data_IF_387940615895
#
_entry.id   IF_387940615895
#
_cell.length_a   1.000
_cell.length_b   1.000
_cell.length_c   1.000
_cell.angle_alpha   90.00
_cell.angle_beta   90.00
_cell.angle_gamma   90.00
#
_symmetry.space_group_name_H-M   'P 1'
#
loop_
_entity.id
_entity.type
_entity.pdbx_description
1 polymer ?
#
# COMPACT_ATOMS: atom_id res chain seq x y z
N UNK A 1 0.45 64.37 -15.53
CA UNK A 1 0.24 62.97 -14.63
C UNK A 1 1.50 62.13 -15.09
N UNK A 2 2.70 62.02 -14.30
CA UNK A 2 3.78 61.38 -14.10
C UNK A 2 3.78 59.89 -13.88
N UNK A 3 3.40 59.07 -15.28
CA UNK A 3 3.07 57.19 -14.66
C UNK A 3 4.53 57.52 -13.46
N UNK A 4 4.97 56.89 -11.98
CA UNK A 4 5.93 56.96 -11.22
C UNK A 4 6.20 55.21 -11.70
N UNK A 5 6.90 54.94 -12.52
CA UNK A 5 7.79 53.47 -12.55
C UNK A 5 8.35 53.79 -11.65
N UNK A 6 8.49 52.65 -10.85
CA UNK A 6 9.02 52.13 -9.59
C UNK A 6 10.03 51.46 -10.00
N UNK A 7 11.31 52.30 -10.40
CA UNK A 7 12.99 51.55 -10.59
C UNK A 7 13.01 50.48 -9.32
N UNK A 8 13.15 49.71 -9.63
CA UNK A 8 13.45 48.44 -8.37
C UNK A 8 14.99 48.15 -9.01
N UNK A 9 15.95 48.28 -7.76
CA UNK A 9 17.16 48.50 -7.80
C UNK A 9 17.78 47.41 -8.64
N UNK A 10 18.74 47.44 -9.53
CA UNK A 10 18.86 45.66 -9.98
C UNK A 10 19.55 44.63 -8.79
N UNK A 11 20.20 45.26 -7.55
CA UNK A 11 20.55 44.80 -6.17
C UNK A 11 19.00 43.79 -5.59
N UNK A 12 17.66 44.55 -5.56
CA UNK A 12 16.64 44.07 -4.95
C UNK A 12 15.91 43.24 -5.94
N UNK A 13 16.13 43.53 -7.59
CA UNK A 13 16.05 42.61 -8.66
C UNK A 13 16.42 40.61 -8.46
N UNK A 14 18.06 40.89 -8.09
CA UNK A 14 18.73 39.57 -8.11
C UNK A 14 18.63 38.94 -6.61
N UNK A 15 18.18 39.70 -5.73
CA UNK A 15 17.71 39.41 -4.25
C UNK A 15 16.40 38.71 -4.47
N UNK A 16 15.26 39.08 -5.12
CA UNK A 16 13.52 38.32 -5.41
C UNK A 16 14.42 37.28 -5.83
N UNK A 17 14.85 37.48 -7.41
CA UNK A 17 14.88 36.45 -8.12
C UNK A 17 16.04 34.77 -7.45
N UNK A 18 16.60 35.40 -6.86
CA UNK A 18 17.57 34.29 -5.62
C UNK A 18 16.56 33.94 -4.63
N UNK A 19 15.69 34.20 -4.26
CA UNK A 19 14.35 34.10 -3.07
C UNK A 19 13.53 33.33 -3.96
N UNK A 20 13.06 33.53 -5.01
CA UNK A 20 12.19 32.46 -5.78
C UNK A 20 12.95 31.81 -6.19
N UNK A 21 13.86 31.44 -6.60
CA UNK A 21 14.98 30.04 -6.76
C UNK A 21 14.93 29.38 -5.98
N UNK A 22 15.68 30.16 -4.80
CA UNK A 22 15.28 28.95 -3.50
C UNK A 22 14.31 28.68 -2.81
N UNK A 23 13.19 29.40 -2.83
CA UNK A 23 11.92 28.59 -2.82
C UNK A 23 11.31 27.76 -3.76
N UNK A 24 11.20 27.59 -4.85
CA UNK A 24 10.93 27.00 -6.13
C UNK A 24 12.13 24.91 -6.00
N UNK A 25 13.26 25.59 -5.20
CA UNK A 25 13.91 24.30 -5.02
C UNK A 25 13.53 23.72 -3.92
N UNK A 26 13.25 24.44 -2.86
CA UNK A 26 12.47 24.44 -1.29
C UNK A 26 11.48 23.32 -1.96
N UNK A 27 10.17 24.02 -3.03
CA UNK A 27 9.05 23.29 -3.02
C UNK A 27 9.09 22.26 -3.48
N UNK A 28 9.96 22.15 -4.78
CA UNK A 28 10.62 21.01 -6.01
C UNK A 28 10.46 19.38 -5.03
N UNK A 29 11.61 20.14 -3.71
CA UNK A 29 11.81 18.78 -2.92
C UNK A 29 10.85 18.75 -1.75
N UNK A 30 10.13 19.42 -1.22
CA UNK A 30 9.20 18.84 -0.63
C UNK A 30 8.24 17.98 -1.27
N UNK A 31 7.75 18.47 -2.36
CA UNK A 31 6.81 17.82 -3.73
C UNK A 31 7.73 16.30 -3.97
N UNK A 32 8.98 16.45 -4.00
CA UNK A 32 9.27 14.79 -4.29
C UNK A 32 9.86 14.19 -3.38
N UNK A 33 9.59 14.33 -2.09
CA UNK A 33 9.50 13.51 -0.94
C UNK A 33 7.66 13.06 -0.39
N UNK A 34 6.88 13.20 -1.57
CA UNK A 34 5.90 13.06 -1.25
C UNK A 34 5.25 11.65 -1.71
N UNK A 35 5.25 10.42 -0.84
CA UNK A 35 4.56 9.15 -1.27
C UNK A 35 3.64 9.22 -1.58
N UNK A 36 3.42 8.97 -3.14
CA UNK A 36 2.22 9.41 -3.84
C UNK A 36 1.34 8.68 -3.10
N UNK A 37 -0.26 9.34 -2.77
CA UNK A 37 -1.32 9.68 -2.99
C UNK A 37 -2.25 8.61 -4.11
N UNK A 38 -2.28 7.97 -4.38
CA UNK A 38 -3.65 7.42 -5.50
C UNK A 38 -4.47 6.96 -5.32
N UNK A 39 -5.70 7.24 -6.04
CA UNK A 39 -6.84 6.81 -6.23
C UNK A 39 -6.91 5.81 -7.06
N UNK A 40 -7.33 4.47 -6.35
CA UNK A 40 -7.28 3.24 -7.13
C UNK A 40 -8.59 2.62 -7.20
N UNK A 41 -8.76 1.24 -7.45
CA UNK A 41 -9.79 0.19 -7.97
C UNK A 41 -8.86 -1.33 -7.55
N UNK A 42 -8.81 -2.12 -6.67
CA UNK A 42 -8.25 -2.99 -6.45
C UNK A 42 -9.17 -4.09 -5.52
N UNK A 43 -9.04 -5.49 -6.48
CA UNK A 43 -9.07 -6.98 -5.63
C UNK A 43 -8.18 -6.95 -3.89
N UNK A 44 -8.38 -6.93 -3.09
CA UNK A 44 -7.24 -7.07 -2.12
C UNK A 44 -7.93 -8.83 -1.91
N UNK A 45 -6.21 -9.56 -1.84
CA UNK A 45 -6.79 -10.75 -1.93
C UNK A 45 -5.60 -10.60 -0.26
N UNK A 46 -6.25 -11.64 0.60
CA UNK A 46 -5.56 -12.08 1.84
C UNK A 46 -5.11 -13.83 1.16
N UNK A 47 -4.05 -14.09 1.84
CA UNK A 47 -3.80 -15.77 1.38
C UNK A 47 -3.43 -15.98 3.05
N UNK A 48 -3.69 -17.82 3.19
CA UNK A 48 -3.68 -18.19 4.31
C UNK A 48 -3.10 -19.77 4.30
N UNK A 49 -2.14 -20.17 4.91
CA UNK A 49 -1.49 -21.51 4.58
C UNK A 49 -0.79 -21.97 6.20
N UNK A 50 -1.38 -22.98 6.66
CA UNK A 50 -0.38 -23.57 7.57
C UNK A 50 0.45 -24.44 6.87
N UNK A 51 1.85 -23.65 7.54
CA UNK A 51 3.33 -24.23 7.32
C UNK A 51 3.64 -25.67 8.30
N UNK A 52 3.58 -26.71 7.69
CA UNK A 52 3.99 -27.77 8.67
C UNK A 52 5.41 -27.54 8.82
N UNK A 53 4.72 -28.18 11.04
CA UNK A 53 6.21 -27.49 11.98
C UNK A 53 6.11 -26.25 12.80
N UNK A 54 5.46 -25.44 11.87
CA UNK A 54 4.61 -23.83 12.34
C UNK A 54 3.55 -24.21 12.80
N UNK A 55 3.25 -23.30 14.61
CA UNK A 55 2.79 -23.17 15.54
C UNK A 55 1.35 -21.98 14.71
N UNK A 56 1.63 -20.88 13.88
CA UNK A 56 0.83 -20.01 13.49
C UNK A 56 0.81 -20.40 12.02
N UNK A 57 -0.12 -20.01 11.44
CA UNK A 57 -0.46 -19.88 10.12
C UNK A 57 0.32 -18.71 9.54
N UNK A 58 0.97 -18.51 7.76
CA UNK A 58 1.47 -17.78 7.09
C UNK A 58 0.47 -17.38 6.60
N UNK A 59 0.45 -15.97 6.88
CA UNK A 59 -0.10 -14.85 6.13
C UNK A 59 -0.03 -13.58 5.15
N UNK A 60 -0.70 -13.44 4.09
CA UNK A 60 -0.09 -12.25 3.46
C UNK A 60 -0.86 -11.44 2.30
N UNK A 61 -0.87 -10.79 2.06
CA UNK A 61 -1.82 -9.84 1.06
C UNK A 61 -1.60 -9.24 0.24
N UNK A 62 -2.40 -9.13 -1.32
CA UNK A 62 -1.75 -8.30 -2.11
C UNK A 62 -2.79 -7.32 -2.61
N UNK A 63 -2.78 -6.67 -3.38
CA UNK A 63 -4.16 -6.25 -4.43
C UNK A 63 -3.78 -6.49 -5.77
N UNK A 64 -4.70 -6.32 -6.39
CA UNK A 64 -4.51 -6.61 -8.05
C UNK A 64 -5.50 -5.63 -8.76
N UNK A 65 -5.27 -5.02 -9.61
CA UNK A 65 -6.23 -3.91 -10.58
C UNK A 65 -6.86 -4.86 -11.81
N UNK A 66 -5.99 -6.47 -12.14
CA UNK A 66 -6.40 -7.32 -13.37
C UNK A 66 -7.60 -8.57 -12.32
N UNK A 67 -8.59 -9.17 -13.36
CA UNK A 67 -9.23 -10.00 -13.04
C UNK A 67 -8.69 -10.78 -12.52
N UNK A 68 -7.29 -11.04 -12.78
CA UNK A 68 -6.65 -12.66 -12.37
C UNK A 68 -5.55 -12.58 -11.96
N UNK A 69 -5.26 -13.14 -11.01
CA UNK A 69 -3.66 -13.45 -10.62
C UNK A 69 -3.13 -14.81 -11.16
N UNK A 70 -1.95 -14.71 -11.64
CA UNK A 70 -1.13 -15.67 -12.21
C UNK A 70 -0.05 -16.35 -11.02
N UNK A 71 -0.28 -17.48 -10.84
CA UNK A 71 0.49 -17.98 -9.53
C UNK A 71 1.28 -19.61 -10.28
N UNK A 72 2.54 -19.47 -9.65
CA UNK A 72 3.32 -20.53 -9.56
C UNK A 72 2.44 -21.89 -8.72
N UNK A 73 2.68 -22.73 -8.88
CA UNK A 73 1.94 -24.44 -8.16
C UNK A 73 3.07 -25.37 -7.37
N UNK A 74 4.20 -24.70 -7.65
CA UNK A 74 5.40 -25.83 -7.54
C UNK A 74 5.59 -25.80 -6.00
N UNK A 75 5.62 -24.68 -4.98
CA UNK A 75 5.83 -24.69 -3.74
C UNK A 75 5.46 -22.92 -3.28
N UNK A 76 5.75 -23.27 -1.89
CA UNK A 76 4.91 -21.96 -1.48
C UNK A 76 5.75 -20.35 -2.17
N UNK A 77 7.15 -20.54 -1.55
CA UNK A 77 8.29 -19.43 -2.13
C UNK A 77 7.68 -18.97 -3.58
N UNK A 78 7.78 -20.03 -4.39
CA UNK A 78 7.05 -19.60 -5.96
C UNK A 78 6.22 -19.45 -6.26
N UNK A 79 5.37 -19.59 -5.27
CA UNK A 79 3.85 -19.08 -5.52
C UNK A 79 3.96 -17.89 -4.88
N UNK A 80 4.36 -17.42 -3.62
CA UNK A 80 4.76 -16.07 -2.87
C UNK A 80 5.28 -15.04 -4.22
N UNK A 81 6.34 -15.50 -4.35
CA UNK A 81 7.14 -14.64 -5.70
C UNK A 81 6.20 -14.86 -7.34
N UNK A 82 5.68 -15.26 -7.35
CA UNK A 82 4.41 -15.39 -8.58
C UNK A 82 3.95 -13.80 -8.16
N UNK A 83 2.80 -14.24 -6.69
CA UNK A 83 2.05 -13.17 -6.44
C UNK A 83 2.45 -11.59 -6.98
N UNK A 84 3.94 -11.62 -5.87
CA UNK A 84 4.12 -10.36 -5.89
C UNK A 84 5.28 -10.09 -6.84
N UNK A 85 5.54 -10.75 -8.39
CA UNK A 85 6.17 -10.08 -9.40
C UNK A 85 4.78 -9.43 -10.25
N UNK A 86 3.83 -9.51 -10.04
CA UNK A 86 2.13 -8.83 -10.73
C UNK A 86 1.42 -7.80 -9.57
N UNK A 87 1.56 -8.70 -8.58
CA UNK A 87 0.66 -7.38 -7.20
C UNK A 87 1.17 -6.82 -6.59
N UNK A 88 0.97 -5.49 -6.06
CA UNK A 88 1.71 -4.75 -4.99
C UNK A 88 1.38 -5.46 -3.72
N UNK A 89 2.25 -5.56 -2.65
CA UNK A 89 2.23 -5.97 -1.65
C UNK A 89 1.23 -5.07 -0.71
N UNK A 90 0.29 -5.32 0.35
CA UNK A 90 -0.74 -5.03 1.05
C UNK A 90 0.26 -5.80 2.70
N UNK A 91 0.42 -4.40 3.13
CA UNK A 91 0.72 -5.14 5.05
C UNK A 91 -0.51 -5.22 5.66
N UNK A 92 -0.25 -6.19 6.38
CA UNK A 92 -1.44 -6.59 7.31
C UNK A 92 -1.20 -6.14 8.57
N UNK A 93 -0.17 -5.66 8.88
CA UNK A 93 0.22 -5.20 10.60
C UNK A 93 -0.01 -3.87 10.50
N UNK A 94 -0.82 -3.38 12.44
CA UNK A 94 -1.59 -2.10 12.36
C UNK A 94 -0.01 -1.05 12.36
N UNK A 95 0.91 -1.84 12.63
CA UNK A 95 2.14 -0.64 12.93
C UNK A 95 2.21 -0.08 11.33
N UNK A 96 2.24 -0.84 10.18
CA UNK A 96 2.05 -0.16 8.78
C UNK A 96 1.13 0.38 8.37
N UNK A 97 0.05 0.86 8.78
CA UNK A 97 -1.14 1.39 8.79
C UNK A 97 -1.16 2.74 9.31
N UNK A 98 -0.83 2.74 10.65
CA UNK A 98 -0.18 4.01 11.42
C UNK A 98 0.44 4.45 10.56
N UNK A 99 1.76 4.11 10.37
CA UNK A 99 2.51 4.65 9.84
C UNK A 99 2.67 5.74 8.83
N UNK A 100 1.37 4.82 7.88
CA UNK A 100 1.09 5.69 6.50
C UNK A 100 0.06 6.94 7.03
N UNK A 101 -0.69 6.63 7.94
CA UNK A 101 -1.35 7.72 8.47
C UNK A 101 -0.94 8.90 9.21
N UNK A 102 -0.25 8.64 10.05
CA UNK A 102 0.92 9.55 9.87
C UNK A 102 1.59 9.95 9.32
N UNK A 103 2.02 9.57 8.16
CA UNK A 103 2.32 10.14 7.22
C UNK A 103 1.44 10.90 6.05
N UNK A 104 0.28 10.39 5.96
CA UNK A 104 -0.55 10.99 5.01
C UNK A 104 -1.55 12.37 5.73
N UNK A 105 -1.75 12.62 6.97
CA UNK A 105 -2.66 13.45 7.34
C UNK A 105 -1.78 13.69 8.58
N UNK A 106 -0.26 13.48 9.14
CA UNK A 106 0.15 14.29 10.54
C UNK A 106 -0.05 12.74 11.67
N UNK A 107 1.17 13.61 12.98
CA UNK A 107 0.84 13.00 13.78
C UNK A 107 0.08 13.49 14.48
N UNK A 108 -0.69 12.93 15.08
CA UNK A 108 -1.84 12.69 16.53
C UNK A 108 -2.45 12.20 16.82
N UNK A 109 -3.11 12.52 17.57
CA UNK A 109 -3.97 11.37 18.64
C UNK A 109 -5.14 10.93 17.91
N UNK A 110 -6.04 12.08 17.29
CA UNK A 110 -7.12 11.75 16.13
C UNK A 110 -6.37 11.28 14.89
N UNK A 111 -5.56 11.62 14.75
CA UNK A 111 -5.35 10.48 13.15
C UNK A 111 -4.76 8.96 13.43
N UNK A 112 -4.52 8.53 14.89
CA UNK A 112 -4.20 7.50 15.57
C UNK A 112 -5.62 6.50 15.81
N UNK A 113 -6.67 7.48 16.46
CA UNK A 113 -8.35 6.67 16.33
C UNK A 113 -8.98 6.74 14.69
N UNK A 114 -8.76 7.37 14.00
CA UNK A 114 -8.98 7.72 12.54
C UNK A 114 -8.27 5.99 12.01
N UNK A 115 -7.39 5.65 12.25
CA UNK A 115 -6.22 5.10 11.65
C UNK A 115 -6.84 3.63 12.19
N UNK A 116 -7.23 3.31 13.69
CA UNK A 116 -7.62 2.36 14.39
C UNK A 116 -9.35 2.28 13.86
N UNK A 117 -9.78 3.55 13.82
CA UNK A 117 -11.63 3.08 13.48
C UNK A 117 -11.69 2.52 11.86
N UNK A 118 -10.43 2.98 10.94
CA UNK A 118 -10.72 2.92 9.38
C UNK A 118 -10.23 1.04 9.19
N UNK A 119 -9.18 0.48 10.10
CA UNK A 119 -8.56 -1.05 9.97
C UNK A 119 -9.96 -1.59 10.60
N UNK A 120 -10.84 -1.15 11.59
CA UNK A 120 -11.63 -1.77 12.40
C UNK A 120 -12.91 -1.85 10.85
N UNK A 121 -13.24 -0.88 10.44
CA UNK A 121 -14.32 -0.68 9.22
C UNK A 121 -13.49 -1.93 8.06
N UNK A 122 -12.41 -1.89 7.84
CA UNK A 122 -11.77 -2.52 6.92
C UNK A 122 -11.79 -3.72 7.11
N UNK A 123 -11.94 -4.60 8.33
CA UNK A 123 -11.45 -5.74 8.50
C UNK A 123 -13.12 -6.36 8.65
N UNK A 124 -13.99 -5.50 9.18
CA UNK A 124 -15.39 -5.97 9.30
C UNK A 124 -16.05 -5.97 7.94
N UNK A 125 -15.59 -5.12 7.14
CA UNK A 125 -15.89 -4.77 5.52
C UNK A 125 -15.85 -6.28 4.92
N UNK A 126 -14.32 -6.87 4.98
CA UNK A 126 -13.93 -7.90 4.47
C UNK A 126 -14.16 -9.24 4.94
N UNK A 127 -14.60 -9.25 6.12
CA UNK A 127 -15.34 -10.57 6.58
C UNK A 127 -16.77 -10.94 6.10
N UNK A 128 -17.24 -9.41 6.38
CA UNK A 128 -18.98 -9.68 5.49
C UNK A 128 -18.52 -9.71 4.30
N UNK A 129 -17.73 -9.38 3.31
CA UNK A 129 -17.86 -9.55 1.49
C UNK A 129 -16.96 -10.50 1.02
N UNK A 130 -16.08 -10.62 1.77
CA UNK A 130 -15.12 -11.64 1.40
C UNK A 130 -15.45 -13.08 0.73
N UNK A 131 -14.89 -13.37 -0.43
CA UNK A 131 -15.04 -14.27 -1.43
C UNK A 131 -13.97 -15.42 -1.35
N UNK A 132 -14.29 -16.73 -0.07
CA UNK A 132 -13.07 -17.51 -0.02
C UNK A 132 -12.96 -18.52 -1.07
N UNK A 133 -11.50 -19.66 -0.89
CA UNK A 133 -11.41 -19.84 -1.70
C UNK A 133 -9.97 -20.92 -1.23
N UNK A 134 -9.59 -21.64 -2.13
CA UNK A 134 -8.00 -22.66 -1.77
C UNK A 134 -7.36 -22.80 -3.05
N UNK A 135 -6.37 -23.63 -3.28
CA UNK A 135 -5.11 -23.58 -4.49
C UNK A 135 -4.61 -24.39 -3.49
N UNK A 136 -4.51 -25.72 -4.42
CA UNK A 136 -3.53 -27.02 -3.98
C UNK A 136 -1.79 -26.56 -4.67
N UNK A 137 -0.73 -26.68 -3.51
CA UNK A 137 0.10 -26.62 -4.29
C UNK A 137 0.46 -28.25 -4.73
N UNK A 138 1.57 -28.45 -5.76
CA UNK A 138 1.93 -29.58 -6.28
C UNK A 138 2.66 -30.78 -5.11
N UNK A 139 2.89 -29.57 -3.55
CA UNK A 139 3.74 -30.66 -2.64
C UNK A 139 2.60 -30.78 -1.97
N UNK A 140 0.99 -30.80 -2.27
CA UNK A 140 -0.03 -30.67 -1.46
C UNK A 140 -0.82 -29.95 -0.56
N UNK A 141 0.29 -28.73 -0.16
CA UNK A 141 -0.29 -27.78 0.59
C UNK A 141 -1.19 -26.90 0.12
N UNK A 142 -2.09 -26.49 0.92
CA UNK A 142 -3.15 -25.31 0.56
C UNK A 142 -3.23 -24.41 1.20
N UNK A 143 -3.62 -23.43 0.02
CA UNK A 143 -3.36 -21.82 0.51
C UNK A 143 -4.77 -21.49 0.06
N UNK A 144 -5.18 -21.33 1.32
CA UNK A 144 -6.50 -20.67 1.82
C UNK A 144 -6.62 -18.68 0.79
N UNK A 145 -7.46 -18.59 0.18
CA UNK A 145 -7.47 -17.07 0.16
C UNK A 145 -8.93 -16.99 0.09
N UNK A 146 -8.67 -15.52 0.41
CA UNK A 146 -10.52 -14.68 0.67
C UNK A 146 -9.62 -13.15 0.23
N UNK A 147 -10.70 -12.78 -0.58
CA UNK A 147 -10.96 -11.59 -1.32
C UNK A 147 -12.05 -10.62 -1.60
N UNK A 148 -11.72 -9.33 -1.78
CA UNK A 148 -12.72 -8.19 -2.20
C UNK A 148 -12.73 -6.87 -3.02
N UNK A 149 -13.38 -6.79 -3.66
CA UNK A 149 -12.86 -5.12 -4.36
C UNK A 149 -13.33 -4.34 -3.42
N UNK A 150 -11.80 -3.37 -3.26
CA UNK A 150 -12.00 -2.14 -2.72
C UNK A 150 -11.50 -1.08 -3.63
N UNK A 151 -12.37 0.21 -3.39
CA UNK A 151 -11.80 1.23 -4.06
C UNK A 151 -12.15 2.46 -3.49
N UNK A 152 -10.54 3.32 -3.45
CA UNK A 152 -10.39 4.01 -2.25
C UNK A 152 -9.35 5.06 -2.46
N UNK A 153 -8.53 5.60 -1.30
CA UNK A 153 -7.11 6.42 -1.64
C UNK A 153 -5.72 4.89 -0.79
N UNK A 154 -4.85 5.13 -1.80
CA UNK A 154 -3.88 4.06 -1.21
C UNK A 154 -2.46 5.05 -1.48
N UNK A 155 -1.89 4.77 -0.09
CA UNK A 155 -0.54 5.51 0.00
C UNK A 155 0.65 4.59 -0.18
N UNK A 156 1.38 4.93 -1.89
CA UNK A 156 2.38 4.03 -1.93
C UNK A 156 3.66 4.48 -1.48
N UNK A 157 4.40 3.24 -0.38
CA UNK A 157 5.58 3.66 -0.16
C UNK A 157 6.54 3.13 -0.78
N UNK A 158 7.56 3.61 -0.50
CA UNK A 158 9.20 3.43 -0.52
C UNK A 158 9.69 1.95 -0.21
N UNK A 159 9.62 0.23 -0.67
CA UNK A 159 9.67 -0.54 -0.09
C UNK A 159 11.51 -0.67 0.34
N UNK A 160 12.41 -0.06 0.00
CA UNK A 160 13.59 0.11 1.26
C UNK A 160 13.74 0.61 2.52
N UNK A 161 12.95 1.67 2.50
CA UNK A 161 12.61 2.31 3.57
C UNK A 161 11.42 1.66 4.07
N UNK A 162 10.54 1.62 3.50
CA UNK A 162 9.06 1.04 4.23
C UNK A 162 8.84 -0.44 5.23
N UNK A 163 9.46 -1.62 4.33
CA UNK A 163 9.42 -2.62 4.51
C UNK A 163 9.93 -3.13 5.87
N UNK A 164 10.50 -2.66 6.76
CA UNK A 164 10.28 -3.14 8.72
C UNK A 164 9.25 -2.87 8.82
N UNK A 165 8.24 -1.76 8.68
CA UNK A 165 7.15 -1.35 9.05
C UNK A 165 5.94 -2.55 8.90
N UNK A 166 6.04 -3.38 8.07
CA UNK A 166 5.32 -4.61 7.41
C UNK A 166 5.69 -5.79 7.46
N UNK A 167 6.61 -6.17 8.61
CA UNK A 167 7.30 -6.92 9.39
C UNK A 167 5.93 -7.54 10.41
N UNK A 168 5.58 -8.98 10.23
CA UNK A 168 4.76 -9.63 11.00
C UNK A 168 5.50 -11.27 11.66
N UNK A 169 5.21 -11.71 12.40
CA UNK A 169 5.76 -12.84 13.37
C UNK A 169 4.90 -14.07 12.42
N UNK A 170 3.66 -13.80 11.64
CA UNK A 170 2.97 -14.58 10.71
C UNK A 170 3.55 -13.84 9.23
N UNK A 171 4.04 -13.24 9.07
CA UNK A 171 4.05 -12.64 7.81
C UNK A 171 5.21 -13.04 6.77
N UNK A 172 5.03 -12.69 5.56
CA UNK A 172 6.47 -13.23 5.10
C UNK A 172 7.31 -12.25 5.32
N UNK A 173 8.64 -13.46 5.45
CA UNK A 173 10.48 -12.32 5.56
C UNK A 173 11.04 -12.18 4.57
N UNK A 174 10.80 -12.47 3.17
CA UNK A 174 11.70 -12.23 2.45
C UNK A 174 10.93 -11.11 1.62
N UNK A 175 11.22 -10.30 1.63
CA UNK A 175 10.90 -9.22 0.16
C UNK A 175 11.76 -9.33 -0.74
N UNK A 176 12.30 -9.68 -1.03
CA UNK A 176 13.15 -9.74 -2.59
C UNK A 176 12.39 -9.61 -3.88
N UNK A 177 11.32 -10.48 -3.72
CA UNK A 177 10.24 -10.15 -5.02
C UNK A 177 9.27 -9.27 -4.82
N UNK A 178 9.13 -8.58 -3.86
CA UNK A 178 8.12 -7.07 -3.59
C UNK A 178 8.90 -6.26 -4.15
N UNK A 179 7.87 -6.02 -5.20
CA UNK A 179 8.92 -4.05 -6.00
C UNK A 179 7.85 -2.88 -5.64
N UNK A 180 6.70 -3.33 -4.89
CA UNK A 180 5.53 -2.14 -4.58
C UNK A 180 4.99 -2.32 -3.72
N UNK A 181 4.77 -1.46 -2.36
CA UNK A 181 3.93 -1.63 -1.75
C UNK A 181 2.88 -0.45 -1.77
N UNK A 182 1.65 -0.93 -0.93
CA UNK A 182 0.70 0.37 -0.85
C UNK A 182 -0.16 -0.15 0.20
N UNK A 183 -0.43 0.75 0.84
CA UNK A 183 -1.57 0.92 2.28
C UNK A 183 -3.20 1.56 1.77
N UNK A 184 -3.98 1.15 2.28
CA UNK A 184 -5.22 1.65 1.75
C UNK A 184 -5.70 2.12 2.75
N UNK A 185 -5.89 3.79 2.91
CA UNK A 185 -6.04 4.57 3.42
C UNK A 185 -7.22 5.30 3.80
N UNK A 186 -8.00 5.02 2.45
CA UNK A 186 -9.54 5.38 2.56
C UNK A 186 -10.19 4.63 1.73
N UNK A 187 -11.31 3.63 2.31
CA UNK A 187 -11.88 2.90 1.19
C UNK A 187 -13.66 3.95 1.03
N UNK A 188 -13.89 4.35 -0.47
CA UNK A 188 -15.08 4.47 -0.79
C UNK A 188 -16.06 3.54 -0.71
N UNK A 189 -15.66 2.35 -1.65
CA UNK A 189 -16.49 1.42 -1.83
C UNK A 189 -15.72 -0.01 -1.43
N UNK A 190 -16.73 -1.06 -1.18
CA UNK A 190 -16.69 -2.28 -1.01
C UNK A 190 -17.26 -3.24 -1.67
N UNK A 191 -17.04 -4.19 -2.48
CA UNK A 191 -17.82 -4.95 -3.20
C UNK A 191 -17.35 -6.57 -3.34
N UNK A 192 -18.03 -7.22 -3.53
CA UNK A 192 -17.73 -9.12 -3.26
C UNK A 192 -17.13 -9.54 -4.86
N UNK A 193 -16.40 -9.97 -4.85
CA UNK A 193 -15.31 -10.38 -5.99
C UNK A 193 -14.52 -11.96 -6.06
N UNK A 194 -14.52 -11.95 -7.49
CA UNK A 194 -13.59 -13.52 -7.25
C UNK A 194 -12.28 -13.25 -8.02
N UNK A 195 -11.17 -13.61 -7.97
CA UNK A 195 -9.74 -13.37 -8.23
C UNK A 195 -9.22 -14.74 -8.93
N UNK A 196 -9.35 -16.37 -8.87
CA UNK A 196 -9.03 -17.04 -9.63
C UNK A 196 -9.94 -17.36 -10.33
N UNK A 197 -10.17 -17.90 -11.00
CA UNK A 197 -10.98 -18.99 -11.81
C UNK A 197 -9.71 -20.34 -12.21
N UNK A 198 -10.08 -21.27 -11.63
CA UNK A 198 -9.37 -22.53 -11.93
C UNK A 198 -9.96 -23.27 -13.30
N UNK A 199 -9.01 -23.26 -14.36
CA UNK A 199 -9.28 -24.18 -15.52
C UNK A 199 -8.71 -25.22 -15.25
#
# INVERSE_FOLDING_TARGET
MFHSFYFIPNKVMKFIVSLLFTFNVALCHAQKSSQPLRASDYTYVEFTTNLDGKQYPLVFAAATEQDTITVNLTNIQLFINSVYASCPYIPITNNAYEKCYGLAFGHSEDTFSDCQAFINEFNMAFKQLEQKGYITLFTGEKIHYACFRIRGAFLETDKETFWKETLSSIGISDSSSIHKIIVPIAISNYKKRRVFFIQ
#
